data_IF_740179940329
#
_entry.id   IF_740179940329
#
_cell.length_a   1.000
_cell.length_b   1.000
_cell.length_c   1.000
_cell.angle_alpha   90.00
_cell.angle_beta   90.00
_cell.angle_gamma   90.00
#
_symmetry.space_group_name_H-M   'P 1'
#
loop_
_entity.id
_entity.type
_entity.pdbx_description
1 polymer ?
#
# COMPACT_ATOMS: atom_id res chain seq x y z
N UNK A 1 -15.68 19.36 6.19
CA UNK A 1 -14.38 18.60 6.53
C UNK A 1 -13.92 18.09 7.44
N UNK A 2 -13.79 16.61 7.22
CA UNK A 2 -12.91 16.63 8.65
C UNK A 2 -11.84 15.82 8.51
N UNK A 3 -10.38 15.85 9.27
CA UNK A 3 -9.46 15.41 9.06
C UNK A 3 -9.36 13.72 9.57
N UNK A 4 -8.85 12.91 8.73
CA UNK A 4 -8.67 11.39 9.00
C UNK A 4 -7.47 11.30 10.01
N UNK A 5 -6.04 11.96 8.64
CA UNK A 5 -4.90 12.01 9.23
C UNK A 5 -3.88 12.76 8.86
N UNK A 6 -2.96 13.33 9.67
CA UNK A 6 -2.28 14.23 9.24
C UNK A 6 -0.82 13.39 9.47
N UNK A 7 0.21 13.38 8.50
CA UNK A 7 1.31 12.75 8.21
C UNK A 7 2.97 13.68 7.60
N UNK A 8 3.74 13.15 8.06
CA UNK A 8 5.16 13.94 7.51
C UNK A 8 4.86 14.42 5.96
N UNK A 9 4.06 14.01 5.26
CA UNK A 9 4.24 13.66 3.59
C UNK A 9 2.83 14.22 3.24
N UNK A 10 1.72 14.29 3.84
CA UNK A 10 0.22 14.67 3.35
C UNK A 10 -0.11 14.56 4.31
N UNK A 11 -1.67 15.15 4.43
CA UNK A 11 -2.60 15.64 4.88
C UNK A 11 -4.24 15.14 4.23
N UNK A 12 -4.48 13.92 4.94
CA UNK A 12 -5.79 13.02 4.54
C UNK A 12 -7.05 13.49 5.50
N UNK A 13 -8.20 13.90 4.22
CA UNK A 13 -9.35 14.33 5.41
C UNK A 13 -10.70 14.15 4.39
N UNK A 14 -11.81 14.24 5.19
CA UNK A 14 -12.97 13.80 4.12
C UNK A 14 -13.68 14.77 3.79
N UNK A 15 -14.31 14.93 2.86
CA UNK A 15 -15.27 15.66 2.07
C UNK A 15 -16.24 15.65 1.48
N UNK A 16 -17.00 16.30 1.62
CA UNK A 16 -18.50 15.89 0.97
C UNK A 16 -18.90 16.55 0.06
N UNK A 17 -19.25 16.22 -1.58
CA UNK A 17 -19.29 16.63 -2.63
C UNK A 17 -20.47 16.44 -3.41
N UNK A 18 -21.47 17.07 -3.29
CA UNK A 18 -22.92 16.52 -4.59
C UNK A 18 -23.30 15.51 -3.36
N UNK A 19 -23.28 15.44 -2.29
CA UNK A 19 -23.88 14.10 -1.14
C UNK A 19 -22.81 12.91 -1.15
N UNK A 20 -21.64 13.08 -2.40
CA UNK A 20 -20.53 11.66 -2.37
C UNK A 20 -19.89 12.16 -1.01
N UNK A 21 -19.33 11.02 -0.07
CA UNK A 21 -17.87 11.39 0.57
C UNK A 21 -16.80 10.97 -0.26
N UNK A 22 -16.13 11.66 -0.32
CA UNK A 22 -14.13 11.57 -1.08
C UNK A 22 -13.61 11.71 0.56
N UNK A 23 -12.76 11.02 0.10
CA UNK A 23 -11.33 11.09 0.92
C UNK A 23 -10.27 12.40 -0.18
N UNK A 24 -9.76 13.20 -0.01
CA UNK A 24 -8.85 13.57 -0.08
C UNK A 24 -7.67 13.55 0.33
N UNK A 25 -6.25 13.40 -0.60
CA UNK A 25 -5.08 13.08 0.67
C UNK A 25 -4.61 14.26 -0.25
N UNK A 26 -3.92 15.31 0.34
CA UNK A 26 -3.21 16.42 -0.08
C UNK A 26 -1.78 16.33 0.46
N UNK A 27 -0.56 16.77 -0.47
CA UNK A 27 0.71 16.94 -0.37
C UNK A 27 1.03 18.27 0.16
N UNK A 28 1.83 18.11 1.41
CA UNK A 28 2.18 19.53 2.11
C UNK A 28 3.39 19.66 1.65
N UNK A 29 3.49 21.20 1.83
CA UNK A 29 4.39 21.80 1.50
C UNK A 29 5.82 21.84 2.37
N UNK A 30 7.46 21.87 2.03
CA UNK A 30 8.26 21.04 2.87
C UNK A 30 8.88 23.26 3.28
N UNK A 31 8.64 23.48 4.27
CA UNK A 31 9.59 24.90 4.13
C UNK A 31 11.00 24.94 4.22
N UNK A 32 11.75 23.42 4.06
CA UNK A 32 12.84 23.39 4.35
C UNK A 32 13.26 23.03 3.05
N UNK A 33 12.76 22.33 1.94
CA UNK A 33 13.10 22.41 0.55
C UNK A 33 12.50 24.11 -0.26
N UNK A 34 13.70 24.04 -1.25
CA UNK A 34 13.76 24.92 -2.06
C UNK A 34 12.42 24.85 -3.04
N UNK A 35 11.49 26.02 -3.34
CA UNK A 35 10.48 26.10 -3.72
C UNK A 35 9.93 25.29 -4.62
N UNK A 36 11.13 25.79 -5.75
CA UNK A 36 10.62 24.88 -7.04
C UNK A 36 11.04 23.50 -7.30
N UNK A 37 11.83 22.85 -6.38
CA UNK A 37 11.90 21.70 -5.87
C UNK A 37 10.82 20.86 -5.45
N UNK A 38 10.48 21.36 -4.32
CA UNK A 38 9.51 20.98 -3.12
C UNK A 38 8.18 21.14 -4.51
N UNK A 39 7.94 21.74 -5.33
CA UNK A 39 6.65 21.74 -6.02
C UNK A 39 6.68 21.15 -7.12
N UNK A 40 7.93 20.23 -7.95
CA UNK A 40 7.76 19.38 -8.38
C UNK A 40 8.48 18.16 -8.12
N UNK A 41 8.69 17.74 -6.90
CA UNK A 41 8.56 16.54 -6.12
C UNK A 41 6.87 16.45 -5.54
N UNK A 42 6.18 17.22 -4.99
CA UNK A 42 5.03 16.83 -4.87
C UNK A 42 4.24 16.71 -6.25
N UNK A 43 4.21 17.81 -7.17
CA UNK A 43 3.22 17.20 -8.67
C UNK A 43 3.83 15.92 -8.78
N UNK A 44 4.87 15.43 -8.92
CA UNK A 44 5.80 13.95 -9.69
C UNK A 44 5.20 12.94 -8.84
N UNK A 45 5.27 13.07 -7.18
CA UNK A 45 4.53 11.87 -6.30
C UNK A 45 2.90 11.63 -6.55
N UNK A 46 2.49 13.08 -6.76
CA UNK A 46 0.78 13.19 -6.77
C UNK A 46 0.24 12.35 -7.91
N UNK A 47 1.27 12.54 -9.12
CA UNK A 47 0.50 12.21 -10.52
C UNK A 47 0.96 10.46 -10.10
N UNK A 48 2.48 9.86 -9.81
CA UNK A 48 2.78 8.77 -9.58
C UNK A 48 1.96 8.01 -8.99
N UNK A 49 1.42 8.49 -7.99
CA UNK A 49 0.30 7.86 -6.87
C UNK A 49 -0.97 7.44 -7.40
N UNK A 50 -1.10 8.39 -8.25
CA UNK A 50 -2.61 8.50 -8.37
C UNK A 50 -2.85 8.03 -10.11
N UNK A 51 -1.67 7.36 -10.54
CA UNK A 51 -1.59 6.51 -11.88
C UNK A 51 -1.50 5.01 -11.25
N UNK A 52 -0.53 4.91 -10.23
CA UNK A 52 -0.28 3.59 -9.71
C UNK A 52 -1.89 2.57 -9.17
N UNK A 53 -2.50 3.77 -8.54
CA UNK A 53 -3.79 3.50 -7.90
C UNK A 53 -4.80 3.22 -9.32
N UNK A 54 -4.82 3.98 -10.02
CA UNK A 54 -5.87 3.76 -11.42
C UNK A 54 -5.12 2.63 -11.60
N UNK A 55 -4.32 1.84 -12.10
CA UNK A 55 -3.70 0.63 -12.89
C UNK A 55 -3.78 -0.26 -11.72
N UNK A 56 -3.28 -0.16 -10.64
CA UNK A 56 -3.88 -1.39 -9.40
C UNK A 56 -5.89 -1.72 -9.53
N UNK A 57 -6.43 -0.35 -9.80
CA UNK A 57 -7.78 -0.79 -9.96
C UNK A 57 -8.29 -1.04 -11.56
N UNK A 58 -7.61 -0.86 -12.36
CA UNK A 58 -8.09 -1.49 -13.70
C UNK A 58 -7.42 -3.15 -13.66
N UNK A 59 -6.15 -3.54 -12.73
CA UNK A 59 -6.15 -4.75 -12.58
C UNK A 59 -6.87 -5.46 -11.76
N UNK A 60 -8.26 -5.17 -11.66
CA UNK A 60 -9.07 -5.71 -10.39
C UNK A 60 -8.72 -6.02 -8.71
N UNK A 61 -7.81 -5.06 -8.27
CA UNK A 61 -6.98 -4.83 -7.39
C UNK A 61 -7.95 -3.92 -6.50
N UNK A 62 -8.95 -4.20 -5.31
CA UNK A 62 -9.88 -3.94 -4.74
C UNK A 62 -9.24 -2.71 -4.17
N UNK A 63 -9.62 -1.32 -4.51
CA UNK A 63 -8.55 0.27 -4.20
C UNK A 63 -9.96 1.08 -3.81
N UNK A 64 -9.32 2.45 -2.95
CA UNK A 64 -10.47 3.50 -3.08
C UNK A 64 -10.48 3.72 -5.04
N UNK A 65 -11.86 4.00 -5.40
CA UNK A 65 -11.70 4.86 -6.92
C UNK A 65 -11.08 6.01 -6.99
N UNK A 66 -10.18 6.35 -8.11
CA UNK A 66 -9.89 7.37 -8.07
C UNK A 66 -10.74 8.09 -9.44
N UNK A 67 -11.22 9.62 -8.25
CA UNK A 67 -12.08 10.58 -8.92
C UNK A 67 -11.61 11.53 -9.61
N UNK A 68 -10.72 12.11 -9.08
CA UNK A 68 -9.81 13.73 -9.74
C UNK A 68 -8.75 13.80 -9.17
N UNK A 69 -7.57 14.23 -10.15
CA UNK A 69 -6.26 14.56 -9.75
C UNK A 69 -6.16 16.18 -9.84
N UNK A 70 -5.72 16.36 -8.50
CA UNK A 70 -5.37 18.06 -8.13
C UNK A 70 -3.98 18.31 -8.66
N UNK A 71 -3.04 19.71 -8.46
CA UNK A 71 -1.87 19.65 -8.35
C UNK A 71 -0.77 19.16 -7.82
N UNK A 72 -1.60 19.13 -6.20
CA UNK A 72 -0.59 17.86 -5.15
C UNK A 72 -2.11 17.46 -4.54
N UNK A 73 -2.91 16.90 -4.86
CA UNK A 73 -3.65 16.45 -4.46
C UNK A 73 -5.06 15.17 -4.66
N UNK A 74 -4.94 14.08 -4.39
CA UNK A 74 -5.39 13.05 -4.84
C UNK A 74 -6.73 12.66 -4.20
N UNK A 75 -8.35 12.97 -4.87
CA UNK A 75 -9.21 12.62 -4.81
C UNK A 75 -9.88 11.51 -5.23
N UNK A 76 -10.40 10.35 -3.87
CA UNK A 76 -10.51 9.11 -4.22
C UNK A 76 -12.18 8.97 -3.62
N UNK A 77 -12.82 7.98 -3.70
CA UNK A 77 -14.11 7.27 -3.04
C UNK A 77 -13.76 6.81 -1.29
N UNK A 78 -14.55 7.60 -0.73
CA UNK A 78 -14.65 6.98 1.33
C UNK A 78 -15.13 6.09 0.76
N UNK A 79 -14.09 4.99 1.64
CA UNK A 79 -13.98 3.95 2.35
C UNK A 79 -14.72 3.16 3.82
N UNK A 80 -15.66 3.43 3.85
CA UNK A 80 -15.94 2.58 5.27
C UNK A 80 -15.89 1.53 5.69
N UNK A 81 -14.80 1.59 7.05
CA UNK A 81 -14.13 0.57 7.34
C UNK A 81 -13.39 0.79 8.47
N UNK A 82 -12.64 -0.41 8.84
CA UNK A 82 -11.65 -0.21 9.89
C UNK A 82 -10.34 -0.91 9.19
N UNK A 83 -8.99 -0.16 9.71
CA UNK A 83 -8.09 -1.01 9.35
C UNK A 83 -7.68 -2.34 9.57
N UNK A 84 -7.00 -3.68 8.77
CA UNK A 84 -6.87 -4.43 9.23
C UNK A 84 -6.36 -4.83 10.08
N UNK A 85 -4.90 -4.07 10.66
CA UNK A 85 -4.56 -3.81 12.42
C UNK A 85 -5.52 -3.66 13.09
N UNK A 86 -6.56 -2.73 13.31
CA UNK A 86 -7.78 -2.59 14.36
C UNK A 86 -8.59 -3.59 14.15
N UNK A 87 -8.61 -4.54 13.54
CA UNK A 87 -9.49 -5.62 13.68
C UNK A 87 -8.85 -7.20 13.99
N UNK A 88 -9.55 -8.13 14.17
CA UNK A 88 -9.44 -9.45 14.21
C UNK A 88 -9.15 -10.01 13.08
N UNK A 89 -8.14 -10.72 12.26
CA UNK A 89 -7.59 -10.97 11.46
C UNK A 89 -7.90 -12.30 11.13
N UNK A 90 -9.33 -12.65 10.93
CA UNK A 90 -9.70 -13.79 10.68
C UNK A 90 -9.44 -14.14 9.32
N UNK A 91 -8.98 -15.74 8.89
CA UNK A 91 -7.90 -16.49 7.79
C UNK A 91 -8.88 -15.89 6.50
N UNK A 92 -9.81 -15.72 6.54
CA UNK A 92 -10.53 -15.17 5.48
C UNK A 92 -10.22 -13.98 5.12
N UNK A 93 -9.88 -12.79 5.61
CA UNK A 93 -9.17 -11.65 5.38
C UNK A 93 -8.18 -11.50 4.91
N UNK A 94 -6.83 -12.76 5.88
CA UNK A 94 -5.31 -13.07 5.54
C UNK A 94 -5.56 -13.57 4.03
N UNK A 95 -6.33 -13.93 3.37
CA UNK A 95 -6.47 -15.18 2.25
C UNK A 95 -6.72 -13.62 1.50
N UNK A 96 -7.96 -13.05 1.68
CA UNK A 96 -8.08 -12.16 0.68
C UNK A 96 -7.04 -11.32 0.23
N UNK A 97 -6.23 -10.17 1.40
CA UNK A 97 -5.17 -9.68 1.29
C UNK A 97 -3.64 -10.87 0.64
N UNK A 98 -3.54 -11.77 0.76
CA UNK A 98 -2.68 -12.54 -0.23
C UNK A 98 -3.23 -12.66 -1.46
N UNK A 99 -4.45 -12.54 -1.76
CA UNK A 99 -4.92 -12.17 -3.53
C UNK A 99 -4.79 -10.87 -3.73
N UNK A 100 -4.95 -10.06 -3.34
CA UNK A 100 -4.42 -8.78 -3.66
C UNK A 100 -3.20 -8.40 -3.69
N UNK A 101 -2.61 -8.81 -3.12
CA UNK A 101 -0.85 -8.63 -3.18
C UNK A 101 -0.53 -9.32 -4.71
N UNK A 102 -1.38 -10.56 -4.67
CA UNK A 102 -0.70 -11.62 -5.98
C UNK A 102 -1.13 -10.48 -6.71
N UNK A 103 -2.47 -10.13 -7.00
CA UNK A 103 -3.20 -9.40 -8.07
C UNK A 103 -1.92 -7.96 -8.21
N UNK A 104 -1.26 -7.26 -7.52
CA UNK A 104 -0.51 -6.46 -7.34
C UNK A 104 0.95 -6.85 -8.43
N UNK A 105 1.06 -7.90 -8.09
CA UNK A 105 2.71 -7.86 -8.88
C UNK A 105 2.61 -9.05 -9.83
N UNK A 106 1.18 -9.36 -10.31
CA UNK A 106 0.78 -9.92 -11.59
C UNK A 106 1.05 -8.47 -12.76
N UNK A 107 0.73 -7.26 -11.76
CA UNK A 107 0.62 -6.18 -12.70
C UNK A 107 1.49 -5.28 -12.47
N UNK A 108 2.42 -6.08 -12.34
CA UNK A 108 4.17 -5.35 -11.67
C UNK A 108 4.19 -4.22 -11.02
N UNK A 109 2.98 -4.35 -9.94
CA UNK A 109 3.08 -3.29 -8.85
C UNK A 109 3.75 -3.63 -7.30
N UNK A 110 5.06 -3.46 -6.72
CA UNK A 110 5.25 -3.29 -5.63
C UNK A 110 4.69 -1.93 -4.81
N UNK A 111 4.06 -2.41 -3.52
CA UNK A 111 3.54 -1.07 -2.82
C UNK A 111 5.01 -0.74 -1.98
N UNK A 112 5.56 -0.99 -1.60
CA UNK A 112 6.37 -0.19 -1.10
C UNK A 112 6.61 -0.10 0.59
N UNK A 113 5.15 -0.39 0.82
CA UNK A 113 4.41 -0.30 2.35
C UNK A 113 3.36 -1.11 2.42
N UNK A 114 3.27 -2.15 1.83
CA UNK A 114 2.67 -2.92 1.89
C UNK A 114 2.11 -3.67 4.04
N UNK A 115 1.76 -3.17 4.23
CA UNK A 115 1.38 -3.33 5.82
C UNK A 115 -0.20 -3.65 6.66
N UNK A 116 -0.50 -4.04 7.60
CA UNK A 116 -1.98 -4.03 7.95
C UNK A 116 -2.29 -2.87 8.15
N UNK A 117 -1.79 -1.38 7.87
CA UNK A 117 -1.90 -0.25 8.28
C UNK A 117 -2.61 0.15 7.15
N UNK A 118 -2.32 -0.38 6.01
CA UNK A 118 -2.63 0.25 4.46
C UNK A 118 -3.67 -0.85 4.08
N UNK A 119 -4.36 -1.24 4.70
CA UNK A 119 -5.50 -2.04 4.23
C UNK A 119 -6.87 -1.58 5.12
N UNK A 120 -7.58 -1.39 4.52
CA UNK A 120 -9.25 -1.30 5.15
C UNK A 120 -9.91 -2.57 5.27
N UNK A 121 -10.83 -3.18 5.78
CA UNK A 121 -11.18 -4.02 5.76
C UNK A 121 -13.04 -3.41 5.76
N UNK A 122 -13.52 -3.53 4.81
CA UNK A 122 -15.30 -2.78 4.76
C UNK A 122 -16.24 -4.33 4.13
N UNK A 123 -17.16 -4.28 4.92
CA UNK A 123 -18.18 -5.84 4.51
C UNK A 123 -17.53 -6.98 4.43
N UNK A 124 -16.83 -7.30 5.44
CA UNK A 124 -16.02 -8.53 4.94
C UNK A 124 -15.12 -8.27 3.37
N UNK A 125 -14.81 -7.28 2.91
CA UNK A 125 -13.80 -7.13 1.65
C UNK A 125 -12.57 -6.23 2.64
N UNK A 126 -11.29 -6.50 1.77
CA UNK A 126 -9.91 -5.67 1.92
C UNK A 126 -9.56 -5.03 0.84
N UNK A 127 -9.13 -3.97 1.06
CA UNK A 127 -8.88 -2.72 0.13
C UNK A 127 -7.90 -2.48 0.42
N UNK A 128 -6.49 -2.27 -0.85
CA UNK A 128 -5.42 -1.89 -0.77
C UNK A 128 -5.19 -0.21 -0.75
N UNK A 129 -4.79 0.80 0.68
CA UNK A 129 -4.72 1.99 0.10
C UNK A 129 -3.13 2.32 0.24
N UNK A 130 -3.64 3.92 -0.45
CA UNK A 130 -1.54 4.41 -0.18
C UNK A 130 -0.72 3.95 -0.65
N UNK A 131 -0.80 4.59 -2.24
CA UNK A 131 0.07 4.01 -3.43
C UNK A 131 1.51 4.80 -3.18
N UNK A 132 1.50 5.62 -1.57
CA UNK A 132 2.35 7.13 -1.94
C UNK A 132 4.03 6.41 -2.03
N UNK A 133 4.11 5.27 -1.94
CA UNK A 133 5.83 4.26 -2.40
C UNK A 133 5.54 3.48 -3.42
N UNK A 134 4.27 3.12 -3.72
CA UNK A 134 4.30 2.45 -4.59
C UNK A 134 4.99 2.50 -5.94
N UNK A 135 5.35 1.77 -6.91
CA UNK A 135 5.91 1.66 -8.25
C UNK A 135 5.64 0.45 -9.23
N UNK A 136 5.93 0.87 -10.07
CA UNK A 136 5.74 -0.16 -11.34
C UNK A 136 6.77 -1.10 -11.93
N UNK A 137 7.37 -1.81 -11.14
CA UNK A 137 8.55 -3.25 -11.21
C UNK A 137 7.94 -4.33 -11.43
N UNK A 138 9.11 -5.16 -12.40
CA UNK A 138 9.30 -6.56 -12.17
C UNK A 138 10.33 -7.25 -10.99
N UNK A 139 11.06 -6.39 -10.35
CA UNK A 139 11.91 -6.17 -9.50
C UNK A 139 11.13 -7.35 -8.26
N UNK A 140 12.14 -8.78 -8.65
CA UNK A 140 11.71 -9.47 -7.22
C UNK A 140 12.25 -9.68 -5.84
N UNK A 141 12.97 -8.14 -5.57
CA UNK A 141 13.42 -7.74 -4.77
C UNK A 141 12.56 -6.89 -4.27
N UNK A 142 11.60 -5.81 -4.56
CA UNK A 142 10.65 -5.08 -4.30
C UNK A 142 9.41 -6.05 -3.91
N UNK A 143 9.04 -6.84 -4.33
CA UNK A 143 8.05 -7.96 -4.56
C UNK A 143 8.17 -8.58 -3.48
N UNK A 144 9.16 -8.85 -2.74
CA UNK A 144 9.52 -9.93 -1.55
C UNK A 144 9.59 -8.72 -0.29
N UNK A 145 10.10 -7.30 -0.69
CA UNK A 145 10.04 -6.67 0.67
C UNK A 145 8.25 -6.31 0.90
N UNK A 146 7.53 -6.35 0.11
CA UNK A 146 6.04 -5.75 0.00
C UNK A 146 5.52 -7.29 1.21
N UNK A 147 6.06 -8.59 1.02
CA UNK A 147 6.16 -9.80 1.63
C UNK A 147 6.55 -9.61 2.90
N UNK A 148 7.58 -9.05 3.03
CA UNK A 148 8.87 -8.78 4.35
C UNK A 148 7.76 -7.78 5.06
N UNK A 149 7.68 -7.11 4.45
CA UNK A 149 6.58 -5.51 5.69
C UNK A 149 5.30 -6.59 6.10
N UNK A 150 4.68 -7.24 5.49
CA UNK A 150 3.46 -8.27 5.42
C UNK A 150 3.88 -9.18 6.87
N UNK A 151 5.18 -10.00 6.90
CA UNK A 151 5.60 -11.15 7.75
C UNK A 151 6.00 -10.37 9.24
N UNK A 152 6.53 -9.03 9.07
CA UNK A 152 6.76 -8.63 10.32
C UNK A 152 5.82 -7.82 11.11
N UNK A 153 4.42 -7.75 10.60
CA UNK A 153 3.17 -7.45 11.02
C UNK A 153 2.41 -8.02 11.40
N UNK A 154 2.45 -9.34 11.35
CA UNK A 154 2.00 -10.43 11.33
C UNK A 154 2.64 -11.58 12.22
N UNK A 155 1.72 -12.50 12.96
CA UNK A 155 2.42 -13.63 13.74
C UNK A 155 2.37 -14.91 12.32
N UNK A 156 3.27 -15.96 12.84
CA UNK A 156 3.43 -16.86 11.84
C UNK A 156 2.48 -17.18 11.35
N UNK A 157 1.50 -18.12 11.98
CA UNK A 157 0.17 -18.47 11.74
C UNK A 157 -0.34 -17.67 10.91
N UNK A 158 -1.06 -16.28 11.21
CA UNK A 158 -1.30 -15.58 10.01
C UNK A 158 -0.55 -14.81 8.96
N UNK A 159 0.56 -14.74 9.13
CA UNK A 159 1.34 -15.16 7.91
C UNK A 159 1.38 -15.88 6.90
N UNK A 160 1.73 -17.24 7.27
CA UNK A 160 1.74 -18.56 6.84
C UNK A 160 -0.28 -18.60 6.07
N UNK A 161 -1.00 -18.06 6.25
CA UNK A 161 -2.07 -17.92 5.80
C UNK A 161 -2.68 -17.05 4.57
N UNK A 162 -1.69 -16.31 4.40
CA UNK A 162 -1.64 -15.22 3.87
C UNK A 162 -0.65 -15.19 2.18
N UNK A 163 0.49 -15.56 2.69
CA UNK A 163 1.64 -16.60 1.64
C UNK A 163 0.61 -17.82 1.24
N UNK A 164 0.23 -18.64 2.03
CA UNK A 164 -0.18 -19.41 1.31
C UNK A 164 -1.41 -19.10 -0.11
N UNK A 165 -2.03 -18.92 0.70
CA UNK A 165 -2.41 -17.73 -0.53
C UNK A 165 -2.14 -16.98 -1.69
N UNK A 166 -1.31 -16.15 -1.75
CA UNK A 166 -0.41 -15.53 -2.07
C UNK A 166 0.20 -16.48 -3.39
N UNK A 167 0.91 -17.57 -3.06
CA UNK A 167 1.74 -18.63 -3.55
C UNK A 167 0.85 -19.25 -4.84
N UNK A 168 -0.72 -19.26 -4.06
CA UNK A 168 -1.33 -19.71 -5.22
C UNK A 168 -1.85 -19.57 -6.13
N UNK A 169 -1.45 -17.98 -6.14
CA UNK A 169 -2.31 -16.95 -6.64
C UNK A 169 -1.28 -16.41 -7.87
N UNK A 170 -0.16 -16.60 -7.33
CA UNK A 170 1.28 -15.87 -8.39
C UNK A 170 2.28 -16.77 -8.46
N UNK A 171 2.33 -16.85 -9.92
CA UNK A 171 3.22 -18.58 -10.62
C UNK A 171 4.69 -18.08 -10.01
N UNK A 172 4.65 -16.93 -10.21
CA UNK A 172 6.55 -16.49 -9.35
C UNK A 172 6.98 -16.43 -8.47
N UNK A 173 5.85 -17.07 -7.42
CA UNK A 173 5.98 -16.56 -5.63
C UNK A 173 7.12 -17.47 -5.32
N UNK A 174 7.75 -18.56 -6.12
CA UNK A 174 9.15 -19.47 -5.35
C UNK A 174 9.98 -18.27 -5.38
N UNK A 175 10.62 -17.68 -6.50
CA UNK A 175 11.10 -16.59 -6.52
C UNK A 175 11.70 -15.70 -5.57
N UNK A 176 10.24 -15.14 -4.88
CA UNK A 176 9.41 -13.85 -4.22
C UNK A 176 10.25 -14.82 -3.13
N UNK A 177 9.96 -15.96 -2.66
CA UNK A 177 9.96 -16.31 -1.25
C UNK A 177 11.42 -16.91 -1.06
N UNK A 178 12.31 -17.34 -1.99
CA UNK A 178 13.53 -16.96 -2.11
C UNK A 178 13.97 -16.23 -1.98
N UNK A 179 13.99 -14.85 -2.33
CA UNK A 179 14.47 -13.73 -2.55
C UNK A 179 14.12 -13.27 -0.92
N UNK A 180 12.78 -13.21 -0.10
CA UNK A 180 12.30 -12.73 1.11
C UNK A 180 13.33 -13.46 1.96
N UNK A 181 13.79 -14.65 1.83
CA UNK A 181 15.13 -15.46 2.44
C UNK A 181 16.21 -14.86 2.91
N UNK A 182 16.85 -14.57 1.05
CA UNK A 182 18.03 -13.47 1.53
C UNK A 182 18.00 -12.46 1.94
N UNK A 183 16.74 -11.75 1.57
CA UNK A 183 16.99 -10.19 2.73
C UNK A 183 16.58 -10.51 3.98
N UNK A 184 15.90 -11.60 4.70
CA UNK A 184 16.40 -11.24 6.28
C UNK A 184 17.20 -12.19 6.81
N UNK A 185 18.40 -12.86 5.66
CA UNK A 185 19.83 -13.05 6.22
C UNK A 185 20.48 -11.84 6.30
N UNK A 186 20.24 -11.02 5.59
CA UNK A 186 21.28 -9.59 5.44
C UNK A 186 20.71 -8.79 6.40
N UNK A 187 19.71 -8.61 6.50
CA UNK A 187 19.18 -7.72 7.94
C UNK A 187 20.15 -8.47 9.03
N UNK A 188 19.78 -9.80 9.44
CA UNK A 188 20.14 -10.00 10.77
C UNK A 188 21.84 -10.15 10.77
N UNK A 189 22.59 -9.62 9.61
CA UNK A 189 24.26 -9.65 9.54
C UNK A 189 24.62 -8.05 9.86
N UNK A 190 23.86 -7.23 9.47
CA UNK A 190 23.97 -5.74 9.47
C UNK A 190 23.88 -5.11 11.44
N UNK A 191 22.53 -6.45 11.72
CA UNK A 191 22.53 -5.74 13.53
C UNK A 191 23.66 -6.43 14.30
N UNK A 192 24.12 -7.40 13.78
CA UNK A 192 25.27 -7.91 14.41
C UNK A 192 26.49 -6.63 14.45
N UNK A 193 26.71 -6.41 13.53
CA UNK A 193 28.26 -5.63 12.73
C UNK A 193 27.76 -4.34 14.00
N UNK A 194 26.64 -3.82 14.89
CA UNK A 194 26.70 -2.57 15.43
C UNK A 194 26.50 -2.74 16.70
N UNK A 195 26.64 -4.04 17.44
CA UNK A 195 27.20 -4.49 18.85
C UNK A 195 28.31 -5.02 18.96
#
# INVERSE_FOLDING_TARGET
MKILSEGAEAKIYMQEIFGERLVVKERIKKEYREASLDEKLRLARTRNEARILYRAFEAGVKTPRLISVGKFSIYMSYLEGKLLRDVKKSQYLLRQTGLLLAKMHKADIAHGDFTPANIIVSKNSVYVIDFGLAEISKSIEEKAIDLLLMKRSLNEKQYKVLADSYAKAYTGSSDIFRKLVEIEKRGRYQIRTLT
#
